data_IF_288387689439
#
_entry.id   IF_288387689439
#
_cell.length_a   1.000
_cell.length_b   1.000
_cell.length_c   1.000
_cell.angle_alpha   90.00
_cell.angle_beta   90.00
_cell.angle_gamma   90.00
#
_symmetry.space_group_name_H-M   'P 1'
#
loop_
_entity.id
_entity.type
_entity.pdbx_description
1 polymer ?
#
# COMPACT_ATOMS: atom_id res chain seq x y z
N UNK A 1 4.13 20.04 -18.60
CA UNK A 1 3.51 20.46 -16.95
C UNK A 1 2.14 19.64 -17.67
N UNK A 2 1.25 20.39 -18.57
CA UNK A 2 -0.19 20.39 -18.60
C UNK A 2 -0.60 18.75 -18.59
N UNK A 3 -0.10 17.96 -19.75
CA UNK A 3 0.20 16.35 -19.93
C UNK A 3 0.14 15.20 -18.30
N UNK A 4 1.41 15.30 -18.00
CA UNK A 4 1.87 14.71 -16.88
C UNK A 4 0.90 15.26 -15.88
N UNK A 5 0.31 16.38 -15.54
CA UNK A 5 -0.40 16.63 -14.56
C UNK A 5 -1.73 16.31 -14.59
N UNK A 6 -2.17 16.59 -15.77
CA UNK A 6 -3.47 15.53 -16.13
C UNK A 6 -3.61 14.39 -16.24
N UNK A 7 -2.74 13.54 -16.32
CA UNK A 7 -2.49 12.30 -16.19
C UNK A 7 -2.12 11.97 -14.30
N UNK A 8 -1.96 12.34 -14.01
CA UNK A 8 -1.84 12.35 -12.45
C UNK A 8 -2.71 12.78 -11.56
N UNK A 9 -3.64 13.64 -12.14
CA UNK A 9 -4.98 13.89 -11.67
C UNK A 9 -5.95 12.83 -11.01
N UNK A 10 -6.37 13.07 -9.52
CA UNK A 10 -6.95 11.86 -8.90
C UNK A 10 -5.93 10.67 -9.06
N UNK A 11 -4.79 10.78 -8.72
CA UNK A 11 -3.64 9.55 -8.66
C UNK A 11 -3.43 9.25 -7.48
N UNK A 12 -3.44 8.46 -6.51
CA UNK A 12 -2.51 8.03 -5.02
C UNK A 12 -0.92 7.68 -5.06
N UNK A 13 -0.54 7.55 -6.29
CA UNK A 13 0.62 7.28 -6.20
C UNK A 13 1.59 7.80 -7.40
N UNK A 14 2.40 8.48 -7.24
CA UNK A 14 3.72 8.72 -8.39
C UNK A 14 5.09 8.07 -7.72
N UNK A 15 5.27 6.87 -8.63
CA UNK A 15 6.61 6.66 -7.99
C UNK A 15 7.91 7.48 -8.06
N UNK A 16 8.80 7.32 -7.02
CA UNK A 16 9.97 8.09 -6.70
C UNK A 16 10.89 8.43 -8.08
N UNK A 17 10.89 7.03 -8.35
CA UNK A 17 11.76 6.98 -10.06
C UNK A 17 11.56 7.85 -11.28
N UNK A 18 9.84 7.93 -10.91
CA UNK A 18 9.42 8.81 -11.62
C UNK A 18 9.18 10.67 -11.22
N UNK A 19 9.87 11.42 -10.51
CA UNK A 19 10.27 12.21 -9.43
C UNK A 19 11.85 12.72 -9.77
N UNK A 20 12.18 11.73 -10.36
CA UNK A 20 13.91 12.16 -10.41
C UNK A 20 13.86 13.37 -10.83
N UNK A 21 14.89 15.09 -10.85
CA UNK A 21 15.27 15.91 -11.02
C UNK A 21 15.81 15.97 -12.43
N UNK A 22 16.67 14.90 -12.88
CA UNK A 22 17.48 15.01 -14.18
C UNK A 22 16.20 14.36 -15.18
N UNK A 23 15.21 14.09 -15.41
CA UNK A 23 14.13 13.34 -15.97
C UNK A 23 13.36 14.08 -17.01
N UNK A 24 13.54 13.62 -18.13
CA UNK A 24 12.81 14.77 -19.35
C UNK A 24 11.39 14.33 -19.06
N UNK A 25 10.57 15.13 -19.51
CA UNK A 25 9.04 15.23 -19.32
C UNK A 25 8.43 13.72 -20.00
N UNK A 26 8.88 13.44 -20.90
CA UNK A 26 8.41 12.08 -21.86
C UNK A 26 8.97 10.68 -20.75
N UNK A 27 10.15 10.78 -20.36
CA UNK A 27 10.79 9.64 -19.04
C UNK A 27 9.49 9.60 -17.78
N UNK A 28 9.27 10.80 -17.27
CA UNK A 28 8.34 10.67 -16.13
C UNK A 28 7.21 9.81 -16.48
N UNK A 29 6.48 10.66 -17.67
CA UNK A 29 5.05 10.06 -18.45
C UNK A 29 5.41 8.50 -18.47
N UNK A 30 6.14 8.13 -19.18
CA UNK A 30 6.52 6.56 -19.54
C UNK A 30 6.40 5.83 -18.15
N UNK A 31 7.13 6.22 -17.12
CA UNK A 31 7.97 5.33 -15.50
C UNK A 31 6.55 5.40 -15.34
N UNK A 32 5.84 6.68 -15.18
CA UNK A 32 4.45 7.05 -14.19
C UNK A 32 3.35 5.16 -14.72
N UNK A 33 3.26 5.38 -16.37
CA UNK A 33 2.27 4.30 -17.23
C UNK A 33 2.85 3.18 -17.10
N UNK A 34 4.33 2.87 -17.15
CA UNK A 34 5.03 1.75 -16.91
C UNK A 34 4.65 0.79 -15.54
N UNK A 35 4.81 1.58 -14.39
CA UNK A 35 4.32 1.64 -13.08
C UNK A 35 2.96 0.94 -12.79
N UNK A 36 1.67 2.00 -13.51
CA UNK A 36 0.24 1.68 -13.19
C UNK A 36 0.25 0.27 -14.35
N UNK A 37 0.37 -0.08 -14.53
CA UNK A 37 0.67 -1.58 -15.41
C UNK A 37 1.20 -2.64 -14.36
N UNK A 38 2.01 -2.36 -13.38
CA UNK A 38 2.97 -3.43 -12.38
C UNK A 38 1.17 -4.28 -11.84
N UNK A 39 1.70 -5.27 -11.59
CA UNK A 39 0.82 -6.31 -10.98
C UNK A 39 1.35 -6.82 -9.93
N UNK A 40 3.06 -6.56 -9.52
CA UNK A 40 3.95 -6.89 -8.09
C UNK A 40 4.13 -5.76 -7.16
N UNK A 41 3.56 -6.00 -6.36
CA UNK A 41 4.55 -5.23 -5.12
C UNK A 41 5.76 -4.99 -4.72
N UNK A 42 6.78 -4.43 -4.32
CA UNK A 42 7.77 -4.67 -4.04
C UNK A 42 7.78 -3.90 -2.20
N UNK A 43 9.19 -3.85 -1.81
CA UNK A 43 9.41 -3.47 -0.36
C UNK A 43 9.35 -1.98 -0.24
N UNK A 44 9.63 -1.29 -1.45
CA UNK A 44 9.32 0.09 -1.70
C UNK A 44 8.18 0.74 -1.53
N UNK A 45 7.47 0.04 -2.47
CA UNK A 45 6.40 0.10 -2.86
C UNK A 45 5.12 0.17 -1.42
N UNK A 46 5.56 -0.64 -0.56
CA UNK A 46 4.94 -0.81 0.91
C UNK A 46 5.17 0.42 2.04
N UNK A 47 6.62 0.73 1.66
CA UNK A 47 7.65 1.85 2.47
C UNK A 47 6.93 3.33 1.77
N UNK A 48 6.82 3.43 0.84
CA UNK A 48 6.37 4.68 -0.11
C UNK A 48 4.81 5.19 0.38
N UNK A 49 4.24 4.00 0.79
CA UNK A 49 2.81 4.89 1.18
C UNK A 49 2.72 4.67 2.61
N UNK A 50 1.79 5.24 2.89
CA UNK A 50 1.20 4.99 4.32
C UNK A 50 -0.38 4.63 3.36
N UNK A 51 -0.86 3.74 4.58
CA UNK A 51 -2.27 2.77 4.19
C UNK A 51 -3.11 2.74 5.70
N UNK A 52 -4.08 3.02 5.06
CA UNK A 52 -5.40 2.81 5.58
C UNK A 52 -5.57 0.98 5.97
N UNK A 53 -5.94 1.06 6.85
CA UNK A 53 -5.76 -0.34 7.84
C UNK A 53 -7.23 -0.99 8.15
N UNK A 54 -8.55 -2.20 8.07
CA UNK A 54 -9.68 -2.34 8.41
C UNK A 54 -9.59 -3.57 8.17
N UNK A 55 -10.45 -4.19 9.45
CA UNK A 55 -10.68 -5.36 9.42
C UNK A 55 -12.13 -5.43 8.62
N UNK A 56 -12.44 -7.31 7.87
CA UNK A 56 -13.73 -7.60 7.62
C UNK A 56 -14.52 -7.86 8.33
N UNK A 57 -15.71 -8.26 7.23
CA UNK A 57 -16.55 -8.29 8.07
C UNK A 57 -16.82 -9.96 8.58
N UNK A 58 -16.14 -10.45 8.49
CA UNK A 58 -15.41 -11.29 8.59
C UNK A 58 -14.62 -12.05 10.24
N UNK A 59 -13.78 -11.12 10.15
CA UNK A 59 -13.36 -10.74 11.85
C UNK A 59 -14.61 -11.08 12.94
N UNK A 60 -13.39 -11.48 14.12
CA UNK A 60 -14.21 -11.30 15.12
C UNK A 60 -14.68 -10.26 15.63
N UNK A 61 -16.04 -10.12 16.37
CA UNK A 61 -16.93 -8.94 16.30
C UNK A 61 -16.13 -8.13 17.44
N UNK A 62 -15.96 -8.10 18.50
CA UNK A 62 -14.34 -7.54 19.31
C UNK A 62 -13.41 -6.82 18.14
N UNK A 63 -13.02 -7.19 17.22
CA UNK A 63 -11.90 -5.92 16.45
C UNK A 63 -13.36 -5.38 15.33
N UNK A 64 -14.23 -5.68 15.03
CA UNK A 64 -14.97 -5.16 14.42
C UNK A 64 -15.74 -3.96 15.11
N UNK A 65 -16.05 -4.46 16.39
CA UNK A 65 -16.56 -3.17 17.38
C UNK A 65 -15.90 -2.09 17.72
N UNK A 66 -14.37 -2.47 17.19
CA UNK A 66 -13.36 -1.07 17.78
C UNK A 66 -12.67 -0.68 16.62
N UNK A 67 -13.04 -1.26 15.54
CA UNK A 67 -12.49 -0.60 14.41
C UNK A 67 -13.18 0.60 13.71
N UNK A 68 -12.99 2.10 13.58
CA UNK A 68 -12.96 3.19 12.85
C UNK A 68 -14.18 2.89 11.56
N UNK A 69 -13.78 1.95 10.64
CA UNK A 69 -14.27 1.61 9.27
C UNK A 69 -15.98 1.49 9.56
N UNK A 70 -16.16 0.90 10.59
CA UNK A 70 -17.08 0.03 11.05
C UNK A 70 -18.14 0.73 12.01
N UNK A 71 -17.35 1.30 13.00
CA UNK A 71 -17.91 2.47 13.63
C UNK A 71 -18.60 3.72 13.46
N UNK A 72 -17.44 4.22 12.46
CA UNK A 72 -17.73 5.50 12.23
C UNK A 72 -16.90 6.71 12.71
N UNK A 73 -16.57 6.15 13.94
CA UNK A 73 -15.58 7.04 15.22
C UNK A 73 -14.49 7.06 14.68
N UNK A 74 -13.90 8.76 14.66
CA UNK A 74 -12.15 8.96 14.44
C UNK A 74 -11.78 8.44 13.19
N UNK A 75 -10.83 9.11 13.20
CA UNK A 75 -9.57 8.58 12.10
C UNK A 75 -9.31 6.93 11.01
N UNK A 76 -10.09 6.57 10.28
CA UNK A 76 -9.21 5.53 9.90
C UNK A 76 -8.01 4.93 10.21
N UNK A 77 -7.58 3.59 10.77
CA UNK A 77 -5.72 3.18 11.23
C UNK A 77 -5.15 3.23 10.06
N UNK A 78 -4.20 3.72 10.62
CA UNK A 78 -3.30 3.42 9.63
C UNK A 78 -2.24 2.83 9.89
N UNK A 79 -1.33 2.49 8.60
CA UNK A 79 0.03 1.60 8.98
C UNK A 79 1.17 2.14 7.84
N UNK A 80 2.05 1.89 8.79
CA UNK A 80 3.54 2.51 8.34
C UNK A 80 4.19 1.01 8.04
N UNK A 81 4.65 0.68 7.20
CA UNK A 81 5.90 0.07 6.43
C UNK A 81 7.18 0.32 6.82
N UNK A 82 8.42 0.20 7.02
CA UNK A 82 9.54 0.51 7.04
C UNK A 82 10.10 -0.41 6.28
N UNK A 83 11.70 0.29 5.84
CA UNK A 83 12.85 -0.51 4.98
C UNK A 83 13.23 -1.98 6.34
N UNK A 84 13.23 -1.55 7.33
CA UNK A 84 13.78 -3.00 8.26
C UNK A 84 13.24 -3.89 8.58
N UNK A 85 11.47 -3.95 7.93
CA UNK A 85 10.53 -5.17 7.91
C UNK A 85 10.25 -5.00 9.65
N UNK A 86 10.26 -3.72 10.03
CA UNK A 86 8.79 -3.04 11.17
C UNK A 86 7.85 -2.74 10.09
N UNK A 87 6.41 -2.59 11.10
CA UNK A 87 5.28 -2.48 10.73
C UNK A 87 4.77 -1.15 11.94
N UNK A 88 4.81 -0.13 11.94
CA UNK A 88 3.76 0.87 13.17
C UNK A 88 2.72 1.55 12.71
N UNK A 89 1.44 2.18 13.54
CA UNK A 89 0.49 2.67 13.09
C UNK A 89 0.66 4.04 14.55
N UNK A 90 -0.33 4.60 14.18
CA UNK A 90 -0.69 5.81 14.90
C UNK A 90 -0.85 5.34 16.46
N UNK A 91 -0.51 6.06 17.22
CA UNK A 91 -0.05 6.07 18.67
C UNK A 91 -1.01 5.52 19.92
N UNK A 92 -2.61 6.16 19.01
CA UNK A 92 -3.96 5.53 19.78
C UNK A 92 -4.42 4.94 19.25
N UNK A 93 -3.54 3.99 18.26
CA UNK A 93 -4.44 2.47 17.64
C UNK A 93 -4.69 1.87 18.60
N UNK A 94 -5.78 1.79 18.99
CA UNK A 94 -5.97 0.50 20.10
C UNK A 94 -6.54 -0.77 19.85
N UNK A 95 -5.75 -0.84 17.75
CA UNK A 95 -6.30 -2.01 17.45
C UNK A 95 -4.84 -2.83 17.74
N UNK A 96 -3.84 -2.10 17.59
CA UNK A 96 -2.12 -2.03 17.12
C UNK A 96 -1.80 -2.47 18.62
N UNK A 97 -1.89 -2.11 19.62
CA UNK A 97 -2.03 -1.74 20.88
C UNK A 97 -0.22 -2.10 21.40
N UNK A 98 0.82 -1.50 20.70
CA UNK A 98 1.73 -1.12 20.97
C UNK A 98 3.11 -2.36 20.41
N UNK A 99 2.48 -3.61 20.06
CA UNK A 99 2.88 -4.84 19.45
C UNK A 99 3.52 -4.29 18.78
N UNK A 100 5.23 -5.11 18.75
CA UNK A 100 6.21 -5.10 17.25
C UNK A 100 5.64 -6.03 16.38
N UNK A 101 5.73 -5.94 14.75
CA UNK A 101 4.75 -5.91 14.39
C UNK A 101 5.95 -6.07 13.25
N UNK A 102 6.47 -7.39 12.14
CA UNK A 102 7.06 -7.59 11.05
C UNK A 102 6.19 -7.69 10.04
N UNK A 103 7.14 -7.35 8.82
CA UNK A 103 6.14 -7.56 7.41
C UNK A 103 7.09 -8.94 6.75
N UNK A 104 7.32 -9.31 5.77
CA UNK A 104 7.82 -10.21 4.86
C UNK A 104 6.93 -9.94 3.15
N UNK A 105 7.78 -9.61 2.40
CA UNK A 105 6.61 -9.80 1.06
C UNK A 105 7.52 -10.81 0.03
N UNK A 106 6.51 -11.57 0.01
CA UNK A 106 6.99 -13.03 -0.85
C UNK A 106 6.94 -13.37 -2.08
N UNK A 107 7.94 -13.56 -2.65
CA UNK A 107 7.79 -13.74 -4.32
C UNK A 107 8.01 -14.72 -4.74
N UNK A 108 7.49 -15.65 -5.51
CA UNK A 108 7.87 -16.50 -6.17
C UNK A 108 7.81 -17.31 -7.39
N UNK A 109 8.81 -17.66 -8.47
CA UNK A 109 8.60 -18.09 -9.53
C UNK A 109 8.89 -19.36 -9.37
N UNK A 110 7.80 -20.53 -10.03
CA UNK A 110 8.56 -21.62 -10.21
C UNK A 110 8.60 -21.90 -11.46
N UNK A 111 9.38 -22.59 -12.05
CA UNK A 111 9.85 -22.64 -13.36
C UNK A 111 10.00 -24.43 -13.38
N UNK A 112 9.12 -25.03 -13.79
CA UNK A 112 9.01 -26.90 -14.33
C UNK A 112 7.22 -26.95 -13.80
N UNK A 113 6.75 -27.43 -15.27
CA UNK A 113 5.94 -28.38 -15.31
C UNK A 113 4.19 -27.13 -14.72
N UNK A 114 4.43 -26.23 -14.23
CA UNK A 114 3.21 -25.57 -13.63
C UNK A 114 3.40 -24.20 -12.90
N UNK A 115 3.07 -23.14 -14.05
CA UNK A 115 3.62 -21.93 -13.52
C UNK A 115 2.23 -21.32 -12.47
N UNK A 116 3.07 -21.22 -11.36
CA UNK A 116 2.44 -20.27 -10.15
C UNK A 116 3.53 -19.17 -9.78
N UNK A 117 3.34 -17.83 -10.17
CA UNK A 117 3.58 -17.18 -9.58
C UNK A 117 3.00 -16.56 -8.43
N UNK A 118 3.67 -16.30 -7.54
CA UNK A 118 2.96 -16.10 -6.24
C UNK A 118 3.52 -14.01 -5.47
N UNK A 119 2.60 -13.12 -5.86
CA UNK A 119 3.37 -12.08 -4.80
C UNK A 119 2.33 -11.54 -3.93
N UNK A 120 2.65 -12.01 -2.49
CA UNK A 120 1.92 -11.59 -1.55
C UNK A 120 2.39 -10.91 -0.21
N UNK A 121 1.84 -9.95 0.44
CA UNK A 121 2.52 -9.74 1.60
C UNK A 121 1.96 -10.85 2.87
N UNK A 122 2.89 -10.85 3.95
CA UNK A 122 2.65 -11.43 5.55
C UNK A 122 2.56 -9.81 6.02
N UNK A 123 2.24 -9.86 7.01
CA UNK A 123 2.31 -9.39 8.39
C UNK A 123 2.10 -10.30 9.57
N UNK A 124 3.52 -10.51 10.49
CA UNK A 124 3.55 -11.51 11.09
C UNK A 124 2.97 -13.15 10.90
N UNK A 125 2.30 -13.38 11.23
CA UNK A 125 1.46 -14.67 11.31
C UNK A 125 -0.08 -14.86 10.61
N UNK A 126 -0.11 -13.76 10.06
CA UNK A 126 -1.69 -13.58 9.71
C UNK A 126 -1.71 -14.20 7.94
N UNK A 127 -2.86 -14.48 7.72
CA UNK A 127 -2.52 -15.22 6.13
C UNK A 127 -2.71 -14.75 5.23
N UNK A 128 -2.05 -15.06 4.36
CA UNK A 128 -1.46 -14.26 3.22
C UNK A 128 -2.25 -13.45 2.73
N UNK A 129 -1.82 -12.18 2.57
CA UNK A 129 -2.45 -10.80 2.34
C UNK A 129 -2.41 -10.92 0.05
N UNK A 130 -3.14 -11.27 -0.44
CA UNK A 130 -3.10 -10.85 -1.76
C UNK A 130 -3.10 -9.47 -1.99
N UNK A 131 -2.25 -9.29 -3.24
CA UNK A 131 -1.80 -7.86 -3.59
C UNK A 131 -2.71 -7.57 -4.86
N UNK A 132 -3.25 -6.07 -4.90
CA UNK A 132 -3.66 -6.01 -5.89
C UNK A 132 -3.60 -4.54 -6.52
N UNK A 133 -3.35 -3.78 -7.64
CA UNK A 133 -3.12 -2.62 -8.13
C UNK A 133 -4.94 -1.92 -8.60
N UNK A 134 -4.58 -0.77 -8.26
CA UNK A 134 -6.07 0.16 -8.10
C UNK A 134 -5.89 0.74 -9.38
N UNK A 135 -7.37 1.78 -9.71
CA UNK A 135 -7.35 2.44 -10.70
C UNK A 135 -6.93 3.83 -10.74
N UNK A 136 -6.66 4.20 -9.41
CA UNK A 136 -5.67 5.44 -8.74
C UNK A 136 -4.64 5.29 -8.84
N UNK A 137 -3.75 3.92 -9.21
CA UNK A 137 -2.18 3.62 -8.74
C UNK A 137 -1.87 3.22 -7.70
N UNK A 138 -3.22 3.20 -6.59
CA UNK A 138 -2.93 2.40 -5.86
C UNK A 138 -2.66 1.24 -5.38
N UNK A 139 -2.50 0.96 -4.07
CA UNK A 139 -2.32 -0.60 -4.11
C UNK A 139 -3.45 -1.13 -2.84
N UNK A 140 -3.70 -2.37 -3.16
CA UNK A 140 -4.83 -2.42 -2.03
C UNK A 140 -3.56 -4.52 -1.77
N UNK A 141 -4.02 -4.32 -0.49
CA UNK A 141 -3.34 -5.61 0.36
C UNK A 141 -5.03 -6.28 0.81
N UNK A 142 -5.03 -7.54 0.81
CA UNK A 142 -5.97 -8.02 1.51
C UNK A 142 -6.00 -9.65 1.73
N UNK A 143 -6.51 -10.22 2.95
CA UNK A 143 -7.00 -11.21 3.06
C UNK A 143 -8.58 -11.69 3.58
N UNK A 144 -8.99 -12.73 4.35
CA UNK A 144 -10.25 -12.55 4.00
C UNK A 144 -10.67 -11.41 5.86
N UNK A 145 -9.76 -11.91 6.46
CA UNK A 145 -9.61 -11.19 8.28
C UNK A 145 -9.78 -9.32 7.68
N UNK A 146 -8.58 -8.73 6.78
CA UNK A 146 -8.42 -7.50 6.89
C UNK A 146 -7.85 -7.40 5.42
N UNK A 147 -8.07 -5.80 5.53
CA UNK A 147 -8.27 -5.06 4.18
C UNK A 147 -7.12 -4.04 4.37
N UNK A 148 -6.02 -3.47 3.61
CA UNK A 148 -4.94 -2.53 3.63
C UNK A 148 -5.16 -1.35 2.57
N UNK A 149 -5.27 -0.52 1.85
CA UNK A 149 -5.68 0.05 0.79
C UNK A 149 -4.55 1.62 1.10
N UNK A 150 -3.73 1.34 0.21
CA UNK A 150 -2.50 2.51 0.38
C UNK A 150 -3.18 3.85 0.06
N UNK A 151 -2.68 4.97 0.72
CA UNK A 151 -3.18 6.52 0.46
C UNK A 151 -2.63 7.69 0.00
N UNK A 152 -2.59 8.43 -0.49
CA UNK A 152 -1.61 9.78 -0.96
C UNK A 152 -1.19 10.04 0.43
N UNK A 153 0.18 10.48 0.33
CA UNK A 153 1.14 11.17 1.36
C UNK A 153 1.85 12.31 0.98
N UNK A 154 1.48 13.00 -0.01
CA UNK A 154 1.69 14.17 -0.82
C UNK A 154 2.15 15.37 -0.28
N UNK A 155 1.80 15.48 1.35
CA UNK A 155 2.31 16.70 2.43
C UNK A 155 3.15 15.98 3.07
N UNK A 156 3.64 14.53 3.03
CA UNK A 156 4.96 14.16 3.68
C UNK A 156 5.83 14.41 2.84
N UNK A 157 7.01 14.46 3.84
CA UNK A 157 8.41 14.88 2.81
C UNK A 157 8.72 13.40 2.49
N UNK A 158 9.41 13.32 1.03
CA UNK A 158 9.38 12.82 0.43
C UNK A 158 8.33 11.39 -0.14
N UNK A 159 7.13 12.37 0.04
CA UNK A 159 5.57 11.85 -0.23
C UNK A 159 5.57 11.32 -2.14
N UNK A 160 4.87 9.93 -2.09
CA UNK A 160 4.89 9.73 -3.32
C UNK A 160 3.28 9.96 -3.81
N UNK A 161 2.95 10.38 -3.28
CA UNK A 161 1.13 11.31 -3.47
C UNK A 161 1.25 12.74 -4.19
N UNK A 162 0.65 12.97 -4.90
CA UNK A 162 0.36 14.15 -5.64
C UNK A 162 -0.10 15.23 -5.10
N UNK A 163 0.16 16.52 -5.17
CA UNK A 163 -0.13 17.71 -4.16
C UNK A 163 -1.36 18.58 -4.97
N UNK A 164 -2.02 18.40 -5.86
CA UNK A 164 -2.67 19.58 -6.95
C UNK A 164 -4.21 19.31 -5.98
#
# INVERSE_FOLDING_TARGET
MKKCEQLWVGKAHIPRRSKLPDLSKLACYSRAVEDSKRVRITRDDLCDHAWTFHFTETAPTYWINIDPYWTGEGPLLRRYFHPDGSVTADPEDKVWGGHECTYTVVTSVTVDGGITQENYVRVNRWPRMRVSRRRDWGWDLSNVIVRYSSIPDAEKDGGTGPMY
#
